data_IF_901347235033
#
_entry.id   IF_901347235033
#
_cell.length_a   1.000
_cell.length_b   1.000
_cell.length_c   1.000
_cell.angle_alpha   90.00
_cell.angle_beta   90.00
_cell.angle_gamma   90.00
#
_symmetry.space_group_name_H-M   'P 1'
#
loop_
_entity.id
_entity.type
_entity.pdbx_description
1 polymer ?
#
# COMPACT_ATOMS: atom_id res chain seq x y z
N UNK A 1 12.95 0.65 5.42
CA UNK A 1 14.48 1.21 4.84
C UNK A 1 14.55 2.61 5.89
N UNK A 2 15.82 3.08 5.39
CA UNK A 2 16.56 3.86 5.92
C UNK A 2 17.10 4.92 5.47
N UNK A 3 16.99 6.12 5.76
CA UNK A 3 17.81 7.98 5.05
C UNK A 3 18.84 8.15 5.28
N UNK A 4 19.96 8.68 4.94
CA UNK A 4 20.92 9.13 5.50
C UNK A 4 21.31 10.37 5.15
N UNK A 5 21.97 11.36 5.72
CA UNK A 5 22.36 12.66 5.55
C UNK A 5 23.27 12.73 4.29
N UNK A 6 24.21 11.46 3.84
CA UNK A 6 25.36 11.03 3.05
C UNK A 6 24.61 10.95 1.47
N UNK A 7 23.34 10.76 1.39
CA UNK A 7 23.07 10.50 -0.41
C UNK A 7 22.54 9.39 0.02
N UNK A 8 22.43 8.49 0.70
CA UNK A 8 22.17 7.36 0.60
C UNK A 8 21.19 7.00 1.30
N UNK A 9 20.02 5.48 0.41
CA UNK A 9 18.89 5.30 1.21
C UNK A 9 19.45 3.37 1.29
N UNK A 10 19.20 2.91 2.43
CA UNK A 10 19.34 1.87 2.97
C UNK A 10 18.44 1.04 3.10
N UNK A 11 17.85 -0.52 2.49
CA UNK A 11 17.22 -1.33 2.35
C UNK A 11 17.54 -2.47 3.24
N UNK A 12 16.77 -3.03 4.31
CA UNK A 12 16.75 -4.05 5.12
C UNK A 12 15.50 -4.99 5.03
N UNK A 13 15.86 -6.49 5.39
CA UNK A 13 14.74 -7.28 5.21
C UNK A 13 14.22 -7.20 6.89
N UNK A 14 13.63 -8.09 6.94
CA UNK A 14 12.46 -7.96 8.08
C UNK A 14 13.79 -8.31 9.69
N UNK A 15 14.86 -8.98 9.64
CA UNK A 15 15.53 -9.27 10.60
C UNK A 15 16.72 -8.37 10.30
N UNK A 16 16.48 -7.08 9.33
CA UNK A 16 17.36 -5.87 10.09
C UNK A 16 18.85 -6.64 9.02
N UNK A 17 18.97 -7.11 8.27
CA UNK A 17 20.15 -7.85 7.53
C UNK A 17 19.85 -6.45 6.00
N UNK A 18 21.24 -6.03 5.81
CA UNK A 18 21.11 -4.86 4.01
C UNK A 18 21.12 -5.93 3.38
N UNK A 19 19.80 -5.74 2.54
CA UNK A 19 19.58 -5.81 1.15
C UNK A 19 20.09 -5.44 -0.09
N UNK A 20 20.32 -3.96 -0.22
CA UNK A 20 20.69 -2.54 -0.62
C UNK A 20 21.12 -1.46 -0.69
N UNK A 21 21.74 -0.72 -0.88
CA UNK A 21 22.09 0.68 -0.95
C UNK A 21 21.69 0.91 -2.45
N UNK A 22 21.00 2.27 -2.24
CA UNK A 22 20.39 3.09 -3.30
C UNK A 22 21.17 4.66 -3.21
N UNK A 23 21.88 5.19 -4.26
CA UNK A 23 22.64 6.75 -4.13
C UNK A 23 21.61 7.31 -4.18
N UNK A 24 21.03 7.55 -4.05
CA UNK A 24 19.79 9.01 -4.12
C UNK A 24 20.77 10.09 -4.78
N UNK A 25 20.44 10.71 -5.61
CA UNK A 25 21.63 12.51 -6.36
C UNK A 25 21.05 13.57 -5.57
N UNK A 26 20.58 13.56 -4.09
CA UNK A 26 19.99 14.74 -3.40
C UNK A 26 20.77 14.87 -2.28
N UNK A 27 21.94 14.53 -1.93
CA UNK A 27 22.49 14.63 -0.86
C UNK A 27 21.80 14.20 0.41
N UNK A 28 21.68 15.36 1.73
CA UNK A 28 21.19 14.78 2.67
C UNK A 28 19.83 14.39 2.52
N UNK A 29 19.46 12.71 2.47
CA UNK A 29 17.94 12.40 2.52
C UNK A 29 17.05 12.55 3.85
N UNK A 30 16.03 12.61 4.18
CA UNK A 30 15.34 13.31 4.89
C UNK A 30 13.96 12.10 4.58
N UNK A 31 13.57 12.61 3.68
CA UNK A 31 11.96 11.95 3.29
C UNK A 31 12.07 10.94 2.44
N UNK A 32 11.42 9.72 2.97
CA UNK A 32 11.21 8.38 2.30
C UNK A 32 9.56 8.08 2.55
N UNK A 33 9.39 7.46 1.19
CA UNK A 33 8.29 6.92 1.44
C UNK A 33 7.80 5.72 0.04
N UNK A 34 7.38 4.43 0.98
CA UNK A 34 6.95 3.72 -0.65
C UNK A 34 5.82 4.52 -1.34
N UNK A 35 6.03 4.31 -3.03
CA UNK A 35 5.29 4.45 -3.48
C UNK A 35 4.21 2.86 -3.79
N UNK A 36 2.47 3.41 -4.18
CA UNK A 36 1.80 2.56 -4.18
C UNK A 36 1.54 1.31 -5.39
N UNK A 37 2.92 1.53 -6.03
CA UNK A 37 3.25 0.39 -7.27
C UNK A 37 4.08 -0.94 -7.04
N UNK A 38 4.34 -0.31 -5.28
CA UNK A 38 4.94 -1.58 -4.97
C UNK A 38 6.48 -2.05 -5.46
N UNK A 39 7.05 -1.14 -6.29
CA UNK A 39 7.93 -1.22 -7.03
C UNK A 39 9.26 -0.47 -7.02
N UNK A 40 8.94 0.60 -6.70
CA UNK A 40 9.44 2.18 -6.62
C UNK A 40 9.22 2.64 -5.05
N UNK A 41 10.07 3.67 -4.51
CA UNK A 41 9.95 4.76 -3.51
C UNK A 41 10.53 6.01 -3.79
N UNK A 42 9.45 6.71 -2.85
CA UNK A 42 9.71 8.21 -3.05
C UNK A 42 11.02 8.80 -1.88
N UNK A 43 11.89 9.46 -2.25
CA UNK A 43 12.87 10.39 -1.92
C UNK A 43 12.75 11.78 -1.41
N UNK A 44 13.55 12.44 -0.74
CA UNK A 44 13.81 14.09 -0.81
C UNK A 44 14.52 14.23 0.42
N UNK A 45 15.49 15.74 0.64
CA UNK A 45 16.75 15.69 1.21
C UNK A 45 16.05 16.59 1.89
N UNK A 46 16.75 17.10 2.85
CA UNK A 46 16.55 17.88 3.73
C UNK A 46 17.63 19.48 3.55
N UNK A 47 17.09 20.70 3.31
CA UNK A 47 17.97 21.62 2.67
C UNK A 47 17.85 21.64 0.98
N UNK A 48 17.73 20.25 0.52
CA UNK A 48 17.14 20.44 -0.82
C UNK A 48 15.54 20.53 -1.13
N UNK A 49 15.14 20.81 -2.35
CA UNK A 49 14.30 20.94 -2.98
C UNK A 49 13.60 20.14 -4.16
N UNK A 50 14.83 18.85 -4.44
CA UNK A 50 14.37 18.19 -5.14
C UNK A 50 13.63 16.39 -4.85
N UNK A 51 12.65 16.21 -5.11
CA UNK A 51 12.36 15.10 -5.11
C UNK A 51 12.67 13.66 -6.07
N UNK A 52 13.40 12.55 -6.19
CA UNK A 52 13.28 11.40 -6.30
C UNK A 52 12.39 10.23 -6.65
N UNK A 53 12.34 9.95 -7.47
CA UNK A 53 11.40 8.24 -7.38
C UNK A 53 12.63 7.39 -7.92
N UNK A 54 12.74 6.34 -7.18
CA UNK A 54 13.61 5.77 -7.15
C UNK A 54 13.33 3.58 -7.43
N UNK A 55 13.85 2.85 -8.25
CA UNK A 55 13.61 1.92 -8.19
C UNK A 55 13.92 0.90 -7.40
N UNK A 56 13.18 -0.02 -7.40
CA UNK A 56 13.85 -0.76 -5.98
C UNK A 56 14.39 -1.78 -6.30
N UNK A 57 13.98 -2.29 -7.46
CA UNK A 57 14.70 -3.68 -7.99
C UNK A 57 16.45 -3.32 -8.55
N UNK A 58 16.15 -1.80 -9.13
CA UNK A 58 17.71 -1.54 -9.84
C UNK A 58 18.44 -0.36 -9.50
N UNK A 59 18.04 0.41 -8.54
CA UNK A 59 18.22 1.53 -7.71
C UNK A 59 18.69 2.76 -8.94
N UNK A 60 18.10 2.87 -9.67
CA UNK A 60 17.37 4.02 -10.96
C UNK A 60 16.65 4.97 -10.28
N UNK A 61 17.22 5.81 -10.81
CA UNK A 61 16.19 7.08 -10.61
C UNK A 61 15.44 6.73 -11.90
N UNK A 62 13.87 6.90 -11.20
CA UNK A 62 12.76 6.96 -12.80
C UNK A 62 12.48 8.42 -12.77
N UNK A 63 12.33 8.96 -11.86
CA UNK A 63 11.97 10.15 -12.07
C UNK A 63 12.48 11.68 -11.33
N UNK A 64 12.55 12.54 -11.44
CA UNK A 64 12.69 13.99 -10.27
C UNK A 64 12.36 15.09 -11.32
N UNK A 65 12.24 15.54 -10.04
CA UNK A 65 11.53 17.68 -9.93
C UNK A 65 11.76 18.29 -8.89
N UNK A 66 12.17 19.42 -8.75
CA UNK A 66 11.67 20.36 -7.87
C UNK A 66 10.57 20.82 -7.43
N UNK A 67 10.21 20.42 -6.22
CA UNK A 67 9.10 21.31 -5.21
C UNK A 67 9.09 22.49 -5.95
N UNK A 68 9.83 23.45 -6.34
CA UNK A 68 9.34 24.90 -6.25
C UNK A 68 9.72 25.80 -4.72
N UNK A 69 9.57 25.07 -3.26
CA UNK A 69 9.72 25.59 -2.34
C UNK A 69 11.06 25.71 -1.87
N UNK A 70 11.59 26.65 -0.69
CA UNK A 70 12.36 26.73 -0.05
C UNK A 70 13.18 25.29 0.14
N UNK A 71 12.57 24.76 0.89
CA UNK A 71 13.19 23.33 1.92
C UNK A 71 11.98 22.40 1.79
N UNK A 72 12.36 20.96 1.76
CA UNK A 72 11.47 20.26 2.09
C UNK A 72 12.21 19.25 3.60
N UNK A 73 10.86 19.06 4.40
CA UNK A 73 10.68 18.41 5.40
C UNK A 73 10.05 17.47 5.70
N UNK A 74 9.43 16.92 4.79
CA UNK A 74 8.61 15.50 4.91
C UNK A 74 7.80 15.30 3.55
N UNK A 75 7.58 14.16 3.04
CA UNK A 75 6.87 13.86 1.96
C UNK A 75 5.61 12.57 1.93
N UNK A 76 4.51 12.98 1.48
CA UNK A 76 3.29 12.25 1.97
C UNK A 76 3.18 11.29 0.57
N UNK A 77 2.85 10.30 0.36
CA UNK A 77 2.38 9.96 -1.05
C UNK A 77 0.79 9.25 -1.13
N UNK A 78 -0.14 9.76 -2.26
CA UNK A 78 -1.53 9.61 -1.79
C UNK A 78 -1.03 7.72 -1.69
N UNK A 79 -2.01 7.06 -1.31
CA UNK A 79 -2.19 5.87 -1.22
C UNK A 79 -1.07 4.64 -1.23
N UNK A 80 -0.46 5.57 0.04
CA UNK A 80 0.78 4.44 0.18
C UNK A 80 0.85 4.02 1.19
N UNK A 81 2.27 2.82 0.80
CA UNK A 81 1.87 1.27 1.71
C UNK A 81 1.55 1.58 3.35
N UNK A 82 0.79 1.58 4.00
CA UNK A 82 0.89 1.36 5.38
C UNK A 82 0.90 -0.13 6.38
N UNK A 83 1.75 0.18 7.07
CA UNK A 83 2.00 -1.09 7.71
C UNK A 83 0.19 -1.05 9.01
N UNK A 84 -0.46 -1.55 8.09
CA UNK A 84 -1.92 -2.15 9.00
C UNK A 84 -3.35 -1.55 7.82
N UNK A 85 -2.92 -0.42 6.74
CA UNK A 85 -3.90 0.18 5.86
C UNK A 85 -4.56 -1.63 5.04
N UNK A 86 -5.32 -2.25 5.96
CA UNK A 86 -5.92 -2.97 4.82
C UNK A 86 -6.93 -4.00 5.96
N UNK A 87 -8.11 -3.26 6.03
CA UNK A 87 -9.38 -4.15 6.92
C UNK A 87 -9.98 -4.36 5.67
N UNK A 88 -9.71 -5.84 5.04
CA UNK A 88 -10.34 -6.81 3.94
C UNK A 88 -12.22 -6.08 4.56
N UNK A 89 -13.04 -5.22 3.65
CA UNK A 89 -14.24 -5.37 4.71
C UNK A 89 -14.59 -7.06 5.03
N UNK A 90 -14.59 -7.31 6.64
CA UNK A 90 -15.43 -8.52 6.77
C UNK A 90 -16.80 -8.32 7.08
N UNK A 91 -17.62 -8.90 6.20
CA UNK A 91 -18.91 -8.55 5.87
C UNK A 91 -19.48 -8.46 7.46
N UNK A 92 -19.91 -7.71 7.80
CA UNK A 92 -20.50 -7.60 9.05
C UNK A 92 -21.50 -9.20 9.47
N UNK A 93 -21.63 -9.53 10.75
CA UNK A 93 -22.26 -10.68 10.89
C UNK A 93 -23.60 -10.46 10.66
N UNK A 94 -24.33 -9.43 10.33
CA UNK A 94 -26.08 -9.32 9.86
C UNK A 94 -25.72 -9.34 8.41
N UNK A 95 -24.76 -9.15 7.83
CA UNK A 95 -24.66 -9.76 6.44
C UNK A 95 -24.75 -11.24 5.96
N UNK A 96 -24.20 -11.98 7.02
CA UNK A 96 -23.91 -13.27 7.10
C UNK A 96 -25.49 -13.79 7.57
N UNK A 97 -26.06 -13.63 8.25
CA UNK A 97 -27.07 -13.79 9.29
C UNK A 97 -28.37 -13.34 7.60
N UNK A 98 -28.41 -12.50 6.78
CA UNK A 98 -29.05 -12.42 5.55
C UNK A 98 -28.65 -13.19 5.10
N UNK A 99 -27.73 -13.06 4.29
CA UNK A 99 -27.60 -14.25 3.21
C UNK A 99 -28.12 -16.32 3.78
N UNK A 100 -27.22 -16.05 5.09
CA UNK A 100 -28.13 -17.36 5.48
C UNK A 100 -30.02 -17.87 5.45
N UNK A 101 -30.45 -16.26 5.99
CA UNK A 101 -31.34 -16.13 6.52
C UNK A 101 -32.41 -16.10 5.01
N UNK A 102 -32.13 -15.59 3.68
CA UNK A 102 -32.33 -15.34 2.53
C UNK A 102 -32.23 -17.19 1.60
N UNK A 103 -30.89 -18.04 2.06
CA UNK A 103 -31.21 -18.30 1.62
C UNK A 103 -32.38 -20.20 2.06
N UNK A 104 -32.07 -19.96 3.32
CA UNK A 104 -33.04 -20.52 4.17
C UNK A 104 -34.73 -20.37 3.74
N UNK A 105 -34.79 -19.10 3.59
CA UNK A 105 -36.29 -19.03 2.75
C UNK A 105 -36.79 -19.38 1.69
N UNK A 106 -35.56 -19.31 0.81
CA UNK A 106 -35.37 -19.56 -0.76
C UNK A 106 -35.48 -21.36 -0.58
N UNK A 107 -34.76 -21.96 0.23
CA UNK A 107 -35.04 -23.47 0.48
C UNK A 107 -36.19 -23.84 0.53
N UNK A 108 -37.21 -23.18 2.01
CA UNK A 108 -38.52 -23.52 2.32
C UNK A 108 -39.19 -23.19 1.45
N UNK A 109 -39.39 -22.54 0.52
CA UNK A 109 -40.44 -21.91 -0.60
C UNK A 109 -40.03 -22.89 -1.64
N UNK A 110 -38.86 -23.59 -2.29
CA UNK A 110 -38.71 -24.34 -3.59
C UNK A 110 -39.69 -26.00 -2.33
N UNK A 111 -38.96 -26.22 -1.26
CA UNK A 111 -39.46 -27.53 -0.44
C UNK A 111 -41.48 -27.12 -0.89
N UNK A 112 -41.88 -26.19 -0.51
CA UNK A 112 -43.40 -26.41 -0.35
C UNK A 112 -43.78 -26.66 -2.04
N UNK A 113 -42.87 -25.95 -3.27
CA UNK A 113 -43.48 -26.16 -3.93
C UNK A 113 -43.63 -27.87 -5.07
N UNK A 114 -42.49 -28.01 -4.87
CA UNK A 114 -42.07 -30.07 -5.04
C UNK A 114 -42.97 -30.51 -3.93
N UNK A 115 -43.19 -30.46 -2.59
CA UNK A 115 -44.69 -31.23 -2.00
C UNK A 115 -46.29 -30.95 -3.22
N UNK A 116 -46.42 -29.88 -3.30
CA UNK A 116 -47.80 -29.45 -3.88
C UNK A 116 -48.02 -30.11 -4.95
N UNK A 117 -46.78 -29.93 -6.07
CA UNK A 117 -46.61 -30.94 -6.85
C UNK A 117 -46.94 -32.55 -7.21
N UNK A 118 -46.25 -33.15 -5.49
CA UNK A 118 -46.34 -34.81 -6.21
C UNK A 118 -47.84 -34.75 -5.40
N UNK A 119 -48.99 -33.92 -4.59
CA UNK A 119 -49.85 -34.59 -4.19
C UNK A 119 -51.22 -33.94 -5.54
N UNK A 120 -50.69 -33.65 -6.63
CA UNK A 120 -51.49 -33.26 -7.23
C UNK A 120 -51.36 -34.20 -8.63
#
# INVERSE_FOLDING_TARGET
>A
MAASSTGSVYRFDAAGALLQTYAAGIGSVFALNLDPDGTSFWTGSTGGTTIEKIDIATGNILQNWSTGSGELFGLAVLGEIQSGGGTNPVPEPETYALMLGGLGVLGFVARRRKLARQSA
#
